data_IF_744760799231
#
_entry.id   IF_744760799231
#
_cell.length_a   1.000
_cell.length_b   1.000
_cell.length_c   1.000
_cell.angle_alpha   90.00
_cell.angle_beta   90.00
_cell.angle_gamma   90.00
#
_symmetry.space_group_name_H-M   'P 1'
#
loop_
_entity.id
_entity.type
_entity.pdbx_description
1 polymer ?
#
# COMPACT_ATOMS: atom_id res chain seq x y z
N UNK A 1 19.86 -16.29 -20.01
CA UNK A 1 19.91 -16.58 -18.62
C UNK A 1 18.55 -15.87 -18.00
N UNK A 2 17.84 -17.07 -17.52
CA UNK A 2 16.51 -16.56 -17.13
C UNK A 2 16.36 -15.69 -16.12
N UNK A 3 14.83 -15.04 -16.31
CA UNK A 3 14.72 -13.75 -15.33
C UNK A 3 14.10 -14.91 -14.07
N UNK A 4 14.34 -14.72 -12.99
CA UNK A 4 12.99 -14.67 -11.39
C UNK A 4 11.88 -13.82 -11.43
N UNK A 5 11.43 -14.44 -10.75
CA UNK A 5 9.90 -13.57 -10.71
C UNK A 5 10.10 -11.92 -10.11
N UNK A 6 10.87 -11.54 -9.41
CA UNK A 6 11.35 -10.55 -8.95
C UNK A 6 11.67 -9.51 -10.58
N UNK A 7 12.56 -9.93 -11.02
CA UNK A 7 13.19 -9.73 -12.27
C UNK A 7 12.15 -8.85 -13.44
N UNK A 8 10.78 -10.49 -13.83
CA UNK A 8 10.23 -10.31 -14.41
C UNK A 8 9.06 -9.00 -14.12
N UNK A 9 8.55 -8.98 -12.71
CA UNK A 9 7.75 -8.03 -12.45
C UNK A 9 8.34 -6.40 -12.77
N UNK A 10 9.82 -6.25 -11.56
CA UNK A 10 10.77 -4.86 -12.16
C UNK A 10 10.64 -4.66 -13.31
N UNK A 11 10.97 -5.32 -14.39
CA UNK A 11 11.13 -5.15 -15.93
C UNK A 11 10.24 -4.35 -16.48
N UNK A 12 8.52 -5.28 -16.48
CA UNK A 12 7.36 -4.85 -16.75
C UNK A 12 6.92 -3.33 -16.10
N UNK A 13 7.38 -3.26 -15.05
CA UNK A 13 7.33 -1.73 -14.27
C UNK A 13 7.74 -0.86 -14.41
N UNK A 14 8.83 -0.85 -14.96
CA UNK A 14 10.25 -0.14 -14.46
C UNK A 14 9.95 1.15 -15.83
N UNK A 15 9.85 2.25 -15.36
CA UNK A 15 9.65 3.75 -16.64
C UNK A 15 10.76 3.71 -16.75
N UNK A 16 12.00 3.81 -15.85
CA UNK A 16 12.87 4.33 -16.52
C UNK A 16 14.15 5.12 -15.34
N UNK A 17 15.65 5.39 -15.70
CA UNK A 17 16.85 5.72 -14.84
C UNK A 17 16.22 7.44 -14.80
N UNK A 18 16.77 7.51 -13.61
CA UNK A 18 16.31 8.87 -12.78
C UNK A 18 17.62 9.86 -13.25
N UNK A 19 17.99 11.13 -13.25
CA UNK A 19 19.21 11.58 -13.16
C UNK A 19 19.82 11.81 -11.78
N UNK A 20 19.55 11.30 -10.78
CA UNK A 20 20.36 10.80 -10.04
C UNK A 20 21.12 9.54 -9.83
N UNK A 21 20.76 8.92 -10.46
CA UNK A 21 21.58 7.56 -10.54
C UNK A 21 20.17 6.46 -10.18
N UNK A 22 19.49 6.57 -9.41
CA UNK A 22 17.87 5.55 -9.31
C UNK A 22 17.22 5.34 -10.49
N UNK A 23 16.24 4.30 -10.45
CA UNK A 23 15.18 4.21 -10.95
C UNK A 23 13.51 4.45 -10.91
N UNK A 24 13.03 4.82 -11.76
CA UNK A 24 11.76 5.08 -11.45
C UNK A 24 10.61 4.12 -11.64
N UNK A 25 9.78 3.60 -10.95
CA UNK A 25 9.18 2.64 -10.87
C UNK A 25 7.63 2.84 -10.86
N UNK A 26 7.02 2.38 -11.63
CA UNK A 26 5.31 2.43 -11.72
C UNK A 26 4.71 1.70 -10.92
N UNK A 27 3.78 2.29 -9.89
CA UNK A 27 2.80 1.61 -8.97
C UNK A 27 1.58 1.17 -9.49
N UNK A 28 1.37 -0.10 -10.02
CA UNK A 28 0.62 -0.62 -10.85
C UNK A 28 -0.78 -0.50 -9.26
N UNK A 29 -0.54 -0.39 -7.93
CA UNK A 29 -1.33 -0.36 -7.24
C UNK A 29 -0.74 0.35 -6.05
N UNK A 30 -1.83 1.53 -5.14
CA UNK A 30 -1.47 2.32 -3.91
C UNK A 30 -2.68 1.92 -3.26
N UNK A 31 -2.14 1.42 -2.26
CA UNK A 31 -3.25 1.46 -0.59
C UNK A 31 -2.83 2.77 0.62
N UNK A 32 -3.81 3.19 0.79
CA UNK A 32 -3.57 4.40 1.72
C UNK A 32 -4.05 4.19 2.89
N UNK A 33 -3.77 4.71 4.41
CA UNK A 33 -4.61 4.68 5.77
C UNK A 33 -4.38 5.95 6.07
N UNK A 34 -5.07 5.69 7.26
CA UNK A 34 -5.52 7.06 8.00
C UNK A 34 -3.85 7.48 9.30
N UNK A 35 -2.54 6.65 8.75
CA UNK A 35 -1.72 7.18 9.47
C UNK A 35 -0.61 7.89 9.08
N UNK A 36 -0.81 7.55 8.29
CA UNK A 36 0.79 8.25 7.25
C UNK A 36 -0.29 8.82 5.84
N UNK A 37 -1.33 8.60 5.24
CA UNK A 37 -1.72 9.35 4.14
C UNK A 37 -2.39 10.87 4.31
N UNK A 38 -2.87 11.58 5.87
CA UNK A 38 -3.08 12.62 6.22
C UNK A 38 -2.36 13.39 5.91
N UNK A 39 -1.15 13.40 6.41
CA UNK A 39 0.57 14.29 5.98
C UNK A 39 0.70 13.97 4.43
N UNK A 40 0.67 13.00 4.03
CA UNK A 40 0.69 12.87 2.54
C UNK A 40 0.02 14.21 1.66
N UNK A 41 -1.50 13.94 2.04
CA UNK A 41 -2.35 15.28 1.56
C UNK A 41 -2.40 16.12 1.75
N UNK A 42 -1.59 16.76 3.32
CA UNK A 42 -1.24 18.16 2.98
C UNK A 42 0.02 18.28 2.12
N UNK A 43 1.13 17.56 2.31
CA UNK A 43 2.45 18.30 1.28
C UNK A 43 1.98 18.01 -0.08
N UNK A 44 1.25 17.94 -0.74
CA UNK A 44 -0.13 17.69 -1.74
C UNK A 44 0.03 19.44 -1.90
N UNK A 45 -0.69 19.80 -1.33
CA UNK A 45 -1.48 20.60 -1.49
C UNK A 45 -0.58 21.92 -0.50
N UNK A 46 0.32 21.85 -0.48
CA UNK A 46 1.52 22.55 -0.09
C UNK A 46 2.07 23.04 -1.02
N UNK A 47 2.41 22.41 -2.10
CA UNK A 47 3.07 22.23 -3.61
C UNK A 47 2.00 22.28 -4.77
N UNK A 48 0.73 22.56 -4.15
CA UNK A 48 -0.45 22.49 -5.59
C UNK A 48 -0.48 21.34 -6.42
N UNK A 49 -0.13 20.15 -5.36
CA UNK A 49 -0.23 18.83 -6.65
C UNK A 49 -1.46 18.58 -6.61
N UNK A 50 -1.47 17.99 -7.67
CA UNK A 50 -2.60 16.64 -7.64
C UNK A 50 -2.51 15.01 -7.60
N UNK A 51 -3.60 14.38 -7.07
CA UNK A 51 -2.99 12.65 -7.13
C UNK A 51 -3.18 12.70 -8.63
N UNK A 52 -2.46 11.91 -9.59
CA UNK A 52 -2.28 11.22 -10.68
C UNK A 52 -3.04 10.32 -10.99
N UNK A 53 -3.63 9.26 -10.32
CA UNK A 53 -4.31 8.27 -10.40
C UNK A 53 -4.94 7.64 -9.51
N UNK A 54 -5.79 8.62 -9.02
CA UNK A 54 -7.23 8.35 -8.26
C UNK A 54 -7.76 6.50 -8.50
N UNK A 55 -7.92 6.01 -9.74
CA UNK A 55 -8.55 4.79 -9.99
C UNK A 55 -7.43 3.76 -9.60
N UNK A 56 -6.26 4.51 -8.99
CA UNK A 56 -5.35 2.79 -8.70
C UNK A 56 -4.89 3.04 -7.49
N UNK A 57 -5.71 4.04 -6.26
CA UNK A 57 -5.54 4.28 -4.91
C UNK A 57 -6.70 3.67 -4.12
N UNK A 58 -6.40 3.10 -3.59
CA UNK A 58 -7.63 2.67 -2.33
C UNK A 58 -7.01 3.01 -1.34
N UNK A 59 -7.94 3.61 -0.57
CA UNK A 59 -7.98 3.57 1.09
C UNK A 59 -8.99 3.20 1.88
N UNK A 60 -8.69 2.81 3.16
CA UNK A 60 -9.08 1.82 4.18
C UNK A 60 -8.78 2.88 5.47
N UNK A 61 -9.52 2.57 6.45
CA UNK A 61 -9.49 2.70 7.97
C UNK A 61 -9.07 1.76 8.80
N UNK A 62 -8.13 1.50 9.45
CA UNK A 62 -7.80 0.26 10.31
C UNK A 62 -6.96 0.37 11.66
N UNK A 63 -6.26 1.25 11.80
CA UNK A 63 -5.75 1.38 12.96
C UNK A 63 -6.04 1.94 14.03
N UNK A 64 -6.95 3.00 13.89
CA UNK A 64 -7.86 3.68 14.73
C UNK A 64 -9.10 3.74 15.08
N UNK A 65 -9.95 2.42 13.85
CA UNK A 65 -11.00 2.01 14.47
C UNK A 65 -11.22 1.39 15.91
N UNK A 66 -11.76 2.22 16.96
CA UNK A 66 -12.10 1.37 17.91
C UNK A 66 -12.93 0.52 18.36
N UNK A 67 -12.52 -0.86 18.92
CA UNK A 67 -13.21 -2.06 18.68
C UNK A 67 -14.57 -2.40 19.23
N UNK A 68 -14.98 -1.41 20.44
CA UNK A 68 -16.02 -1.72 20.97
C UNK A 68 -17.42 -0.01 20.78
N UNK A 69 -16.78 1.00 20.70
CA UNK A 69 -17.99 1.81 20.19
C UNK A 69 -17.35 2.34 18.83
N UNK A 70 -18.06 2.60 17.32
CA UNK A 70 -17.46 2.92 16.22
C UNK A 70 -18.30 4.35 16.28
N UNK A 71 -19.27 4.65 16.99
CA UNK A 71 -20.38 5.58 16.80
C UNK A 71 -19.35 7.06 16.78
N UNK A 72 -19.60 7.55 15.46
CA UNK A 72 -18.88 8.92 15.14
C UNK A 72 -19.60 10.25 16.05
N UNK A 73 -19.08 11.61 16.83
CA UNK A 73 -17.46 11.15 16.39
C UNK A 73 -16.85 10.24 17.34
N UNK A 74 -15.71 9.67 17.26
CA UNK A 74 -15.12 8.68 18.04
C UNK A 74 -14.89 9.44 19.04
N UNK A 75 -14.57 8.02 19.97
CA UNK A 75 -14.50 8.94 22.02
C UNK A 75 -12.36 9.67 21.70
N UNK A 76 -11.81 8.93 21.31
CA UNK A 76 -10.34 9.35 20.92
C UNK A 76 -10.55 10.42 19.81
N UNK A 77 -10.34 11.88 20.31
CA UNK A 77 -10.60 12.70 19.16
C UNK A 77 -9.43 13.09 17.69
N UNK A 78 -8.08 12.46 18.04
CA UNK A 78 -7.25 12.48 17.49
C UNK A 78 -7.50 11.30 16.44
N UNK A 79 -7.88 10.29 16.60
CA UNK A 79 -8.82 9.18 15.90
C UNK A 79 -9.58 9.83 15.05
N UNK A 80 -10.51 10.57 15.25
CA UNK A 80 -11.41 11.14 14.77
C UNK A 80 -11.01 12.11 13.95
N UNK A 81 -10.24 12.55 14.06
CA UNK A 81 -9.24 13.80 13.36
C UNK A 81 -8.79 12.97 11.63
N UNK A 82 -7.85 11.75 11.91
CA UNK A 82 -7.67 11.22 11.19
C UNK A 82 -8.41 10.57 10.28
N UNK A 83 -9.74 9.95 10.78
CA UNK A 83 -10.61 9.44 9.69
C UNK A 83 -11.23 10.85 9.29
N UNK A 84 -11.44 11.90 9.50
CA UNK A 84 -12.17 12.85 9.06
C UNK A 84 -10.87 13.28 8.12
N UNK A 85 -9.89 13.29 7.92
CA UNK A 85 -8.69 14.31 7.00
C UNK A 85 -8.76 13.24 5.67
N UNK A 86 -8.72 11.75 6.04
CA UNK A 86 -8.73 10.70 4.91
C UNK A 86 -10.33 10.97 4.65
N UNK A 87 -11.24 10.63 5.26
CA UNK A 87 -12.44 10.72 4.09
C UNK A 87 -12.68 12.06 3.38
N UNK A 88 -12.37 13.54 3.91
CA UNK A 88 -12.39 14.43 3.44
C UNK A 88 -11.21 14.19 1.94
N UNK A 89 -9.77 14.23 2.09
CA UNK A 89 -9.17 13.84 1.40
C UNK A 89 -9.73 13.29 -0.34
N UNK A 90 -10.14 12.01 0.34
CA UNK A 90 -10.45 10.88 -0.53
C UNK A 90 -11.42 11.61 -1.37
N UNK A 91 -12.44 11.94 -0.84
CA UNK A 91 -13.27 12.46 -1.74
C UNK A 91 -13.59 13.33 -2.55
N UNK A 92 -12.55 14.30 -2.16
CA UNK A 92 -11.74 15.54 -2.94
C UNK A 92 -10.91 15.48 -3.83
N UNK A 93 -10.64 14.46 -4.10
CA UNK A 93 -9.84 13.51 -5.43
C UNK A 93 -10.13 12.07 -5.88
N UNK A 94 -11.25 11.71 -5.58
CA UNK A 94 -12.41 10.84 -6.13
C UNK A 94 -11.37 9.48 -6.27
N UNK A 95 -10.92 9.01 -4.86
CA UNK A 95 -10.00 8.02 -4.57
C UNK A 95 -11.37 7.21 -3.68
N UNK A 96 -11.54 5.64 -4.45
CA UNK A 96 -11.81 4.71 -3.33
C UNK A 96 -11.59 4.61 -1.94
N UNK A 97 -12.72 4.62 -1.29
CA UNK A 97 -12.34 4.98 0.13
C UNK A 97 -13.61 3.43 1.21
N UNK A 98 -13.03 2.28 1.21
CA UNK A 98 -13.63 1.80 2.16
C UNK A 98 -13.99 1.95 3.42
N UNK A 99 -15.36 2.70 3.45
CA UNK A 99 -15.20 3.41 5.10
C UNK A 99 -16.04 2.36 5.76
N UNK A 100 -15.84 2.69 6.94
CA UNK A 100 -16.16 1.61 8.29
C UNK A 100 -17.89 0.50 8.18
N UNK A 101 -18.74 1.64 7.67
CA UNK A 101 -19.84 1.07 7.53
C UNK A 101 -19.68 0.30 6.00
N UNK A 102 -19.23 0.44 4.55
CA UNK A 102 -19.32 -0.09 3.39
C UNK A 102 -19.44 -1.71 3.67
N UNK A 103 -18.94 -2.46 4.71
CA UNK A 103 -19.10 -3.86 4.21
C UNK A 103 -17.80 -4.20 3.52
N UNK A 104 -16.97 -3.21 2.90
CA UNK A 104 -15.30 -4.14 2.48
C UNK A 104 -14.71 -2.89 3.08
N UNK A 105 -14.94 -2.47 4.20
CA UNK A 105 -13.44 -2.07 5.31
C UNK A 105 -13.23 -3.20 5.73
N UNK A 106 -11.51 -3.04 6.60
CA UNK A 106 -10.90 -4.45 6.91
C UNK A 106 -9.10 -3.41 6.90
N UNK A 107 -8.45 -4.85 7.66
CA UNK A 107 -6.91 -4.11 7.46
C UNK A 107 -6.99 -4.27 5.91
N UNK A 108 -5.66 -3.21 5.74
CA UNK A 108 -4.96 -2.66 4.74
C UNK A 108 -4.85 -4.16 3.66
N UNK A 109 -3.86 -4.60 4.31
CA UNK A 109 -3.52 -6.11 3.54
C UNK A 109 -4.17 -7.07 3.34
N UNK A 110 -5.10 -6.98 4.16
CA UNK A 110 -6.74 -8.15 3.72
C UNK A 110 -7.20 -7.45 2.76
N UNK A 111 -8.01 -6.31 3.03
CA UNK A 111 -8.88 -6.09 2.23
C UNK A 111 -8.12 -5.94 0.32
N UNK A 112 -6.92 -5.50 0.28
CA UNK A 112 -6.18 -5.97 -1.22
C UNK A 112 -6.24 -6.79 -2.05
N UNK A 113 -5.98 -8.10 -1.35
CA UNK A 113 -6.19 -9.18 -1.82
C UNK A 113 -7.71 -9.90 -1.77
N UNK A 114 -8.79 -9.55 -1.23
CA UNK A 114 -10.31 -10.31 -0.45
C UNK A 114 -11.22 -9.45 -1.74
N UNK A 115 -10.71 -7.85 -1.95
CA UNK A 115 -11.40 -7.38 -3.02
C UNK A 115 -10.69 -7.76 -4.68
N UNK A 116 -10.10 -8.16 -4.98
CA UNK A 116 -9.16 -8.28 -5.85
C UNK A 116 -7.86 -7.68 -6.30
N UNK A 117 -8.11 -6.56 -5.46
CA UNK A 117 -6.69 -5.34 -5.66
C UNK A 117 -5.88 -6.26 -6.33
N UNK A 118 -5.55 -6.87 -5.09
CA UNK A 118 -4.05 -7.60 -5.27
C UNK A 118 -4.03 -8.63 -6.34
N UNK A 119 -3.09 -8.31 -7.39
CA UNK A 119 -3.36 -8.95 -8.91
C UNK A 119 -2.10 -9.73 -8.56
N UNK A 120 -1.47 -10.88 -9.41
CA UNK A 120 -0.25 -11.83 -9.54
C UNK A 120 0.58 -10.59 -10.58
N UNK A 121 1.95 -10.15 -10.70
CA UNK A 121 2.80 -9.49 -11.90
C UNK A 121 2.61 -8.04 -11.41
N UNK A 122 1.74 -7.65 -10.60
CA UNK A 122 1.66 -5.78 -10.30
C UNK A 122 3.26 -5.14 -9.45
N UNK A 123 2.89 -4.10 -9.50
CA UNK A 123 4.10 -3.45 -7.95
C UNK A 123 3.33 -2.75 -7.09
N UNK A 124 2.78 -3.12 -6.05
CA UNK A 124 1.73 -1.80 -4.78
C UNK A 124 2.85 -1.69 -3.99
N UNK A 125 2.46 -0.17 -3.10
CA UNK A 125 2.68 0.03 -2.15
C UNK A 125 2.46 0.50 -1.18
N UNK A 126 2.34 0.71 0.25
CA UNK A 126 1.37 1.45 1.37
C UNK A 126 2.23 1.83 2.35
N UNK A 127 1.36 3.12 2.68
CA UNK A 127 2.65 3.73 3.76
C UNK A 127 2.78 2.64 5.20
N UNK A 128 2.63 1.36 5.27
CA UNK A 128 2.94 0.38 5.99
C UNK A 128 3.63 -0.08 5.95
N UNK A 129 4.72 -1.00 7.10
CA UNK A 129 5.44 -2.14 7.13
C UNK A 129 5.03 -3.17 6.89
N UNK A 130 4.20 -3.56 6.71
CA UNK A 130 3.92 -5.13 6.72
C UNK A 130 3.45 -5.22 4.90
N UNK A 131 3.58 -4.45 4.14
CA UNK A 131 2.88 -4.24 2.68
C UNK A 131 3.64 -5.39 2.02
N UNK A 132 4.29 -6.12 2.44
CA UNK A 132 5.22 -7.79 1.59
C UNK A 132 4.37 -8.49 1.71
N UNK A 133 3.35 -8.30 2.79
CA UNK A 133 2.30 -9.30 2.68
C UNK A 133 1.65 -9.82 1.28
N UNK A 134 1.15 -8.84 0.56
CA UNK A 134 1.15 -8.96 -0.31
C UNK A 134 1.84 -9.60 -1.88
N UNK A 135 3.38 -9.42 -1.33
CA UNK A 135 4.38 -10.60 -1.94
C UNK A 135 3.35 -12.54 -2.54
N UNK A 136 2.88 -12.85 -1.43
CA UNK A 136 2.32 -13.92 -1.76
C UNK A 136 1.48 -14.27 -2.91
N UNK A 137 0.96 -12.90 -3.96
CA UNK A 137 0.83 -13.56 -4.92
C UNK A 137 1.03 -13.04 -5.83
N UNK A 138 2.36 -12.92 -5.79
CA UNK A 138 3.64 -12.70 -6.73
C UNK A 138 4.10 -11.54 -7.10
N UNK A 139 3.93 -10.57 -5.97
CA UNK A 139 3.98 -9.02 -6.53
C UNK A 139 5.31 -8.82 -6.23
N UNK A 140 5.45 -7.41 -6.53
CA UNK A 140 6.67 -6.63 -5.85
C UNK A 140 5.84 -5.58 -5.15
N UNK A 141 5.74 -5.90 -3.49
CA UNK A 141 5.19 -5.17 -2.66
C UNK A 141 5.72 -4.46 -1.59
N UNK A 142 5.63 -3.12 -1.99
CA UNK A 142 6.76 -2.43 -0.29
C UNK A 142 5.98 -1.40 0.39
N UNK A 143 7.18 -1.55 1.49
CA UNK A 143 5.99 -0.51 2.60
C UNK A 143 7.05 0.42 2.21
N UNK A 144 6.35 2.30 2.55
CA UNK A 144 7.25 3.30 1.72
C UNK A 144 6.76 3.79 3.18
N UNK A 145 7.49 4.99 2.89
CA UNK A 145 7.46 6.44 3.94
C UNK A 145 6.45 7.35 3.48
N UNK A 146 5.99 8.49 4.35
CA UNK A 146 4.92 9.27 4.55
C UNK A 146 5.12 10.74 3.05
N UNK A 147 6.46 10.91 2.93
CA UNK A 147 7.34 11.39 2.29
C UNK A 147 6.85 10.61 0.63
N UNK A 148 7.00 9.33 0.57
CA UNK A 148 6.78 8.19 -0.30
C UNK A 148 5.44 8.18 -1.19
N UNK A 149 4.48 8.38 -0.04
CA UNK A 149 3.29 8.08 -0.38
C UNK A 149 2.72 9.52 -0.99
N UNK A 150 3.22 10.76 -0.41
CA UNK A 150 3.29 12.23 -1.60
C UNK A 150 3.46 11.79 -2.62
N UNK A 151 4.59 11.02 -2.83
CA UNK A 151 5.48 11.01 -4.41
C UNK A 151 4.80 9.65 -5.12
N UNK A 152 3.96 9.10 -4.80
CA UNK A 152 3.08 8.04 -5.74
C UNK A 152 1.50 8.51 -5.43
N UNK A 153 1.02 9.59 -4.68
CA UNK A 153 0.11 10.26 -4.81
C UNK A 153 0.35 11.48 -6.14
N UNK A 154 1.42 11.89 -6.01
CA UNK A 154 1.52 13.15 -7.05
C UNK A 154 1.62 12.27 -8.37
N UNK A 155 2.59 11.36 -8.73
CA UNK A 155 2.69 10.82 -10.10
C UNK A 155 2.83 8.86 -10.17
N UNK A 156 2.14 8.08 -9.38
CA UNK A 156 2.23 7.23 -9.25
C UNK A 156 3.17 6.23 -9.20
N UNK A 157 4.62 6.55 -9.11
CA UNK A 157 5.99 6.16 -9.25
C UNK A 157 6.63 5.93 -8.13
N UNK A 158 7.66 5.39 -7.60
CA UNK A 158 8.67 5.32 -6.74
C UNK A 158 9.64 5.44 -7.05
N UNK A 159 11.16 6.30 -6.62
CA UNK A 159 12.19 6.58 -6.63
C UNK A 159 12.76 5.29 -6.33
N UNK A 160 13.60 4.10 -6.53
CA UNK A 160 14.03 3.37 -6.01
C UNK A 160 15.40 2.95 -6.66
N UNK A 161 16.24 1.84 -6.01
CA UNK A 161 17.46 0.81 -6.74
C UNK A 161 16.70 -0.46 -6.55
N UNK A 162 16.94 -1.28 -7.64
CA UNK A 162 16.51 -2.63 -7.26
C UNK A 162 17.01 -3.21 -6.43
N UNK A 163 16.61 -4.11 -5.81
CA UNK A 163 17.31 -5.00 -4.40
C UNK A 163 17.34 -6.00 -4.84
N UNK A 164 18.31 -6.62 -4.23
CA UNK A 164 19.21 -7.88 -4.01
C UNK A 164 17.89 -8.66 -3.77
N UNK A 165 17.82 -10.07 -4.40
CA UNK A 165 17.15 -10.87 -4.61
C UNK A 165 17.36 -12.37 -3.72
N UNK A 166 16.83 -12.65 -2.78
CA UNK A 166 17.67 -14.20 -2.04
C UNK A 166 16.52 -15.40 -2.20
N UNK A 167 17.02 -15.99 -2.68
CA UNK A 167 15.91 -17.74 -2.77
C UNK A 167 15.71 -18.19 -1.57
N UNK A 168 14.89 -18.57 -0.96
CA UNK A 168 14.39 -19.26 0.26
C UNK A 168 13.53 -20.61 -0.19
N UNK A 169 14.35 -20.94 0.03
CA UNK A 169 13.44 -22.98 -0.34
C UNK A 169 12.82 -23.95 0.26
N UNK A 170 11.71 -24.27 0.87
CA UNK A 170 11.12 -24.56 1.70
C UNK A 170 10.69 -25.85 1.45
N UNK A 171 11.43 -27.06 2.02
CA UNK A 171 11.33 -28.39 1.85
C UNK A 171 10.35 -29.03 2.84
N UNK A 172 9.89 -30.73 2.38
CA UNK A 172 9.03 -31.20 3.07
C UNK A 172 7.67 -31.06 3.17
N UNK A 173 7.07 -31.41 4.78
CA UNK A 173 5.56 -30.92 5.22
C UNK A 173 5.83 -30.52 6.14
N UNK A 174 5.11 -29.43 6.60
CA UNK A 174 4.45 -29.18 7.87
C UNK A 174 4.19 -30.10 9.26
N UNK A 175 4.68 -30.22 10.45
CA UNK A 175 4.22 -31.57 11.34
C UNK A 175 2.41 -31.13 11.76
N UNK A 176 2.07 -32.12 12.42
CA UNK A 176 0.94 -31.73 13.47
C UNK A 176 1.46 -30.55 14.02
N UNK A 177 0.56 -29.31 14.07
CA UNK A 177 0.76 -28.13 15.18
C UNK A 177 1.58 -27.99 14.60
N UNK A 178 2.55 -27.73 13.89
CA UNK A 178 3.28 -26.75 13.09
C UNK A 178 2.57 -25.99 11.64
N UNK A 179 3.01 -24.77 11.81
CA UNK A 179 1.95 -23.43 10.93
C UNK A 179 2.80 -22.67 9.79
N UNK A 180 2.41 -21.91 9.24
CA UNK A 180 3.00 -21.16 8.23
C UNK A 180 3.84 -20.11 9.47
N UNK A 181 3.21 -19.93 10.11
CA UNK A 181 3.84 -18.33 11.10
C UNK A 181 5.24 -19.33 11.81
N UNK A 182 5.71 -20.69 12.09
CA UNK A 182 6.58 -20.85 12.65
C UNK A 182 7.57 -21.46 11.71
N UNK A 183 7.45 -21.36 10.66
CA UNK A 183 8.35 -21.47 9.04
C UNK A 183 9.34 -20.42 9.48
N UNK A 184 10.92 -20.78 9.83
CA UNK A 184 12.19 -20.16 10.04
C UNK A 184 13.16 -19.97 8.79
#
# INVERSE_FOLDING_TARGET
>A
MGKNLYQKVWDDHLVGPLENGQYQIFMGLHLIHEVTSPQAFGMLKDKGLKVAYPGRTFATVDHIIPTDDQSRPFSDPMAERMMAVLSDATEMHGIEFFQPNSGSQGIVHVVGPELGLTQPGITICCGDSHTSTHGAFGCIALGIGTSQVRDVLASQTLAMDPLKVRRIEVTGTLSTGVTAKDVT
#
